data_IF_977549510462
#
_entry.id   IF_977549510462
#
_cell.length_a   1.000
_cell.length_b   1.000
_cell.length_c   1.000
_cell.angle_alpha   90.00
_cell.angle_beta   90.00
_cell.angle_gamma   90.00
#
_symmetry.space_group_name_H-M   'P 1'
#
loop_
_entity.id
_entity.type
_entity.pdbx_description
1 polymer ?
#
# COMPACT_ATOMS: atom_id res chain seq x y z
N UNK A 1 -3.99 16.81 7.88
CA UNK A 1 -3.17 15.72 6.73
C UNK A 1 -2.74 15.04 7.20
N UNK A 2 -2.93 13.58 6.41
CA UNK A 2 -2.55 12.26 6.68
C UNK A 2 -1.95 11.75 4.94
N UNK A 3 -0.97 10.60 5.48
CA UNK A 3 -0.66 9.17 4.47
C UNK A 3 -1.49 8.46 4.60
N UNK A 4 -1.13 7.87 3.22
CA UNK A 4 -2.33 6.87 3.00
C UNK A 4 -1.39 5.72 2.12
N UNK A 5 -1.41 4.74 2.30
CA UNK A 5 -0.33 3.29 1.61
C UNK A 5 -2.06 2.86 1.31
N UNK A 6 -2.21 2.49 -0.02
CA UNK A 6 -3.01 1.44 -0.79
C UNK A 6 -2.32 0.32 -1.18
N UNK A 7 -2.43 -0.80 -0.12
CA UNK A 7 -2.11 -2.09 -1.53
C UNK A 7 -2.54 -2.96 -2.07
N UNK A 8 -2.71 -3.60 -2.94
CA UNK A 8 -3.44 -4.29 -3.63
C UNK A 8 -2.32 -6.15 -4.00
N UNK A 9 -3.74 -7.04 -3.81
CA UNK A 9 -2.29 -8.51 -4.68
C UNK A 9 -2.66 -8.18 -5.69
N UNK A 10 -1.17 -8.63 -6.50
CA UNK A 10 -0.65 -8.75 -7.96
C UNK A 10 -1.02 -10.08 -8.44
N UNK A 11 -1.82 -9.70 -9.48
CA UNK A 11 -2.72 -11.15 -10.23
C UNK A 11 -4.21 -11.55 -9.45
N UNK A 12 -4.74 -10.79 -8.81
CA UNK A 12 -5.66 -11.17 -7.56
C UNK A 12 -7.22 -12.23 -8.13
N UNK A 13 -6.98 -11.95 -9.82
CA UNK A 13 -8.24 -12.12 -10.29
C UNK A 13 -8.27 -13.58 -11.02
N UNK A 14 -7.08 -13.77 -11.10
CA UNK A 14 -6.44 -15.27 -11.46
C UNK A 14 -6.12 -16.55 -10.60
N UNK A 15 -5.29 -15.12 -9.20
CA UNK A 15 -5.81 -16.17 -7.88
C UNK A 15 -6.72 -17.00 -7.22
N UNK A 16 -8.40 -15.79 -7.36
CA UNK A 16 -9.30 -15.84 -7.29
C UNK A 16 -9.85 -17.26 -7.82
N UNK A 17 -10.30 -17.47 -9.10
CA UNK A 17 -10.31 -18.16 -9.78
C UNK A 17 -9.49 -18.89 -9.80
N UNK A 18 -8.58 -19.77 -9.29
CA UNK A 18 -7.83 -20.75 -9.25
C UNK A 18 -8.14 -21.26 -8.15
N UNK A 19 -8.48 -20.42 -7.04
CA UNK A 19 -8.62 -20.89 -5.31
C UNK A 19 -9.85 -21.36 -5.43
N UNK A 20 -10.44 -20.48 -5.92
CA UNK A 20 -12.44 -20.43 -6.03
C UNK A 20 -12.51 -19.47 -4.28
N UNK A 21 -13.59 -19.14 -4.49
CA UNK A 21 -14.38 -17.56 -3.63
C UNK A 21 -14.05 -18.10 -1.73
N UNK A 22 -14.16 -19.69 -0.88
CA UNK A 22 -13.97 -19.94 0.08
C UNK A 22 -12.29 -20.06 0.20
N UNK A 23 -11.10 -20.52 -0.41
CA UNK A 23 -10.04 -20.48 -0.38
C UNK A 23 -9.15 -19.44 -0.23
N UNK A 24 -10.31 -18.68 -1.53
CA UNK A 24 -9.31 -17.45 -1.74
C UNK A 24 -9.45 -16.09 -0.72
N UNK A 25 -10.86 -16.35 -0.22
CA UNK A 25 -11.18 -15.49 1.04
C UNK A 25 -10.17 -15.91 2.43
N UNK A 26 -10.07 -17.13 2.61
CA UNK A 26 -9.15 -17.78 4.02
C UNK A 26 -7.43 -16.70 3.59
N UNK A 27 -7.28 -17.25 1.57
CA UNK A 27 -5.45 -16.82 1.51
C UNK A 27 -5.97 -14.96 1.63
N UNK A 28 -6.76 -14.51 1.16
CA UNK A 28 -6.21 -13.06 2.11
C UNK A 28 -6.27 -12.61 3.00
N UNK A 29 -7.56 -13.20 3.93
CA UNK A 29 -7.18 -13.41 5.15
C UNK A 29 -5.94 -13.67 6.21
N UNK A 30 -5.21 -14.54 5.34
CA UNK A 30 -3.82 -15.24 5.89
C UNK A 30 -2.71 -14.27 5.62
N UNK A 31 -3.02 -13.31 3.94
CA UNK A 31 -2.05 -12.23 3.67
C UNK A 31 -2.20 -10.82 4.64
N UNK A 32 -3.55 -10.72 5.20
CA UNK A 32 -3.99 -9.36 6.02
C UNK A 32 -3.14 -9.95 7.23
N UNK A 33 -3.49 -11.02 7.85
CA UNK A 33 -3.07 -11.30 9.39
C UNK A 33 -1.61 -11.09 9.42
N UNK A 34 -1.00 -11.89 8.34
CA UNK A 34 1.19 -11.21 8.16
C UNK A 34 1.23 -10.38 8.01
N UNK A 35 0.72 -9.08 7.59
CA UNK A 35 0.97 -7.98 7.12
C UNK A 35 1.02 -6.89 8.47
N UNK A 36 -0.19 -7.52 9.28
CA UNK A 36 -0.46 -6.67 10.31
C UNK A 36 0.72 -6.70 11.51
N UNK A 37 1.62 -7.24 11.62
CA UNK A 37 3.08 -7.15 12.23
C UNK A 37 3.51 -6.06 11.78
N UNK A 38 4.04 -5.59 10.18
CA UNK A 38 4.71 -4.59 9.89
C UNK A 38 3.85 -3.08 10.48
N UNK A 39 2.65 -3.66 10.28
CA UNK A 39 1.65 -1.88 10.14
C UNK A 39 1.39 -1.95 11.51
N UNK A 40 1.60 -2.64 12.23
CA UNK A 40 1.99 -2.47 14.04
C UNK A 40 2.93 -1.31 14.53
N UNK A 41 4.32 -2.29 13.40
CA UNK A 41 5.50 -2.13 14.11
C UNK A 41 5.96 -0.96 13.73
N UNK A 42 5.33 -0.18 12.42
CA UNK A 42 5.15 1.04 11.78
C UNK A 42 4.27 1.98 12.19
N UNK A 43 3.42 1.46 13.13
CA UNK A 43 2.47 2.32 13.76
C UNK A 43 1.19 2.73 13.05
N UNK A 44 1.33 2.14 11.92
CA UNK A 44 0.13 2.32 10.62
C UNK A 44 -1.55 2.13 11.43
N UNK A 45 -2.15 2.39 10.42
CA UNK A 45 -3.77 2.51 11.32
C UNK A 45 -4.76 1.98 10.27
N UNK A 46 -5.19 0.64 10.09
CA UNK A 46 -5.86 0.15 8.91
C UNK A 46 -7.25 0.98 8.57
N UNK A 47 -7.13 1.52 7.88
CA UNK A 47 -8.38 2.39 7.56
C UNK A 47 -9.61 1.06 7.15
N UNK A 48 -9.00 1.01 6.14
CA UNK A 48 -10.20 0.02 5.23
C UNK A 48 -9.52 -1.69 4.74
N UNK A 49 -10.04 -2.66 4.74
CA UNK A 49 -9.96 -3.83 3.77
C UNK A 49 -11.11 -3.53 2.95
N UNK A 50 -10.62 -3.88 0.79
CA UNK A 50 -11.53 -3.51 0.25
C UNK A 50 -11.05 -5.00 -0.71
N UNK A 51 -12.01 -5.95 -0.52
CA UNK A 51 -11.63 -6.71 -1.21
C UNK A 51 -10.25 -7.44 -0.87
N UNK A 52 -9.54 -7.83 -2.04
CA UNK A 52 -7.88 -7.86 -1.73
C UNK A 52 -7.21 -6.40 -1.33
N UNK A 53 -8.22 -5.67 -1.59
CA UNK A 53 -6.55 -4.28 -1.09
C UNK A 53 -6.57 -3.78 0.37
N UNK A 54 -5.61 -3.65 1.44
CA UNK A 54 -5.80 -2.67 2.31
C UNK A 54 -5.65 -1.63 1.72
N UNK A 55 -6.04 -0.61 3.20
CA UNK A 55 -6.14 0.46 3.00
C UNK A 55 -5.10 1.13 4.08
N UNK A 56 -3.91 1.63 4.12
CA UNK A 56 -3.30 2.15 5.84
C UNK A 56 -3.05 3.07 5.75
N UNK A 57 -3.18 3.94 6.73
CA UNK A 57 -3.14 5.28 7.52
C UNK A 57 -2.06 5.56 8.26
N UNK A 58 -1.56 7.00 8.03
CA UNK A 58 -0.61 7.62 9.31
C UNK A 58 -1.09 8.79 9.71
N UNK A 59 -1.33 9.15 10.95
CA UNK A 59 -0.77 10.76 11.31
C UNK A 59 0.06 11.36 10.59
N UNK A 60 0.53 12.70 10.23
CA UNK A 60 1.34 13.32 9.19
C UNK A 60 2.92 12.72 9.67
N UNK A 61 2.95 13.61 10.79
CA UNK A 61 4.39 13.09 11.17
C UNK A 61 4.90 12.24 11.67
N UNK A 62 3.82 11.13 11.79
CA UNK A 62 4.28 9.45 12.24
C UNK A 62 4.25 8.83 10.65
N UNK A 63 3.52 9.26 9.83
CA UNK A 63 4.11 8.44 8.55
C UNK A 63 5.68 8.65 8.41
N UNK A 64 5.51 10.42 8.54
CA UNK A 64 7.07 10.55 8.19
C UNK A 64 8.15 10.54 8.71
N UNK A 65 8.06 10.32 10.06
CA UNK A 65 9.29 9.42 10.79
C UNK A 65 9.92 8.57 9.81
N UNK A 66 11.06 8.09 10.35
CA UNK A 66 11.46 7.59 9.39
C UNK A 66 11.27 6.66 8.26
N UNK A 67 10.35 7.62 7.67
CA UNK A 67 9.65 6.76 6.03
C UNK A 67 8.76 5.69 6.81
N UNK A 68 8.23 5.81 7.75
CA UNK A 68 7.10 4.75 8.51
C UNK A 68 6.51 4.17 7.46
N UNK A 69 5.70 4.92 6.52
CA UNK A 69 4.59 4.52 5.99
C UNK A 69 5.30 3.78 4.36
N UNK A 70 6.76 4.21 3.88
CA UNK A 70 7.01 3.41 3.01
C UNK A 70 7.97 1.91 3.85
N UNK A 71 8.72 1.95 5.13
CA UNK A 71 9.53 1.01 5.60
C UNK A 71 8.10 0.10 6.10
N UNK A 72 7.00 0.65 6.13
CA UNK A 72 5.83 -0.66 6.60
C UNK A 72 5.71 -1.19 5.69
N UNK A 73 5.24 -0.93 4.25
CA UNK A 73 5.21 -1.94 2.79
C UNK A 73 6.43 -2.71 2.34
N UNK A 74 7.78 -2.53 2.80
CA UNK A 74 9.01 -3.52 2.42
C UNK A 74 8.27 -4.24 4.03
N UNK A 75 8.08 -3.68 4.85
CA UNK A 75 7.98 -5.12 6.47
C UNK A 75 7.24 -5.94 6.02
N UNK A 76 5.73 -5.58 5.59
CA UNK A 76 4.83 -6.30 4.81
C UNK A 76 5.29 -7.19 3.94
N UNK A 77 6.28 -6.70 3.04
CA UNK A 77 7.05 -7.62 1.62
C UNK A 77 7.61 -9.08 2.65
N UNK A 78 8.75 -8.36 3.13
CA UNK A 78 9.64 -9.06 3.98
C UNK A 78 8.68 -10.33 4.88
N UNK A 79 7.56 -9.96 5.27
CA UNK A 79 7.04 -10.80 6.08
C UNK A 79 6.36 -12.20 5.00
N UNK A 80 5.53 -11.17 4.29
CA UNK A 80 4.93 -12.49 3.28
C UNK A 80 6.64 -13.43 2.42
N UNK A 81 7.47 -12.58 2.48
CA UNK A 81 8.39 -13.55 1.55
C UNK A 81 8.90 -14.57 2.47
N UNK A 82 9.02 -14.06 3.74
CA UNK A 82 9.24 -15.46 4.85
C UNK A 82 8.64 -16.49 5.07
N UNK A 83 7.34 -16.07 4.97
CA UNK A 83 6.22 -17.23 4.63
C UNK A 83 6.30 -17.82 3.28
N UNK A 84 6.64 -17.68 2.51
CA UNK A 84 6.49 -17.98 1.07
C UNK A 84 6.00 -19.52 0.79
N UNK A 85 6.65 -20.43 1.87
CA UNK A 85 7.05 -21.88 1.82
C UNK A 85 5.29 -22.53 2.14
N UNK A 86 5.11 -22.07 3.72
CA UNK A 86 4.05 -21.87 3.97
C UNK A 86 2.70 -21.52 2.46
N UNK A 87 2.85 -20.61 2.30
CA UNK A 87 1.48 -19.89 0.97
C UNK A 87 1.68 -21.03 -0.29
N UNK A 88 2.42 -21.05 -0.94
CA UNK A 88 2.99 -22.31 -1.17
C UNK A 88 2.53 -23.80 -1.19
N UNK A 89 2.75 -24.23 0.30
CA UNK A 89 2.37 -24.98 0.26
C UNK A 89 0.84 -25.12 0.42
N UNK A 90 0.06 -24.12 0.91
CA UNK A 90 -1.38 -24.33 1.68
C UNK A 90 -2.25 -24.07 0.08
N UNK A 91 -1.87 -22.95 -0.02
CA UNK A 91 -2.56 -22.50 -1.49
C UNK A 91 -1.56 -22.53 -3.02
N UNK A 92 -0.56 -23.34 -3.55
CA UNK A 92 0.23 -23.40 -4.43
C UNK A 92 0.28 -22.00 -4.95
N UNK A 93 0.42 -21.03 -3.86
CA UNK A 93 0.86 -19.40 -4.37
C UNK A 93 1.47 -18.87 -3.57
N UNK A 94 2.67 -18.11 -4.14
CA UNK A 94 3.02 -16.86 -3.15
C UNK A 94 2.38 -15.42 -3.43
N UNK A 95 1.85 -14.85 -2.31
CA UNK A 95 1.16 -13.20 -2.34
C UNK A 95 2.05 -12.23 -2.39
N UNK A 96 1.95 -11.35 -3.74
CA UNK A 96 2.55 -10.27 -4.19
C UNK A 96 1.63 -9.11 -3.80
N UNK A 97 2.07 -8.07 -3.06
CA UNK A 97 1.42 -7.00 -3.09
C UNK A 97 1.76 -5.70 -3.76
N UNK A 98 1.46 -4.42 -4.29
CA UNK A 98 1.88 -3.39 -5.05
C UNK A 98 0.84 -2.34 -3.87
N UNK A 99 2.05 -1.32 -4.04
CA UNK A 99 1.35 -0.15 -3.19
C UNK A 99 2.05 0.95 -3.79
N UNK A 100 0.60 2.39 -3.86
CA UNK A 100 0.67 3.68 -3.96
C UNK A 100 0.65 4.17 -2.94
N UNK A 101 2.04 5.14 -2.40
CA UNK A 101 1.79 5.81 -1.23
C UNK A 101 1.78 7.14 -1.40
N UNK A 102 1.02 7.90 -0.78
CA UNK A 102 1.12 9.54 -0.50
C UNK A 102 -0.03 10.11 0.19
N UNK A 103 0.54 11.58 0.56
CA UNK A 103 0.25 12.03 1.56
C UNK A 103 -0.67 13.56 1.71
N UNK A 104 -1.66 14.18 1.91
CA UNK A 104 -1.77 15.38 1.95
C UNK A 104 -3.26 16.05 2.31
N UNK A 105 -3.59 16.98 2.45
CA UNK A 105 -5.15 17.36 3.48
C UNK A 105 -6.25 16.02 3.09
N UNK A 106 -7.05 16.13 4.26
CA UNK A 106 -8.08 15.21 4.28
C UNK A 106 -9.31 16.00 5.33
N UNK A 107 -10.42 15.75 4.79
CA UNK A 107 -11.82 16.03 5.61
C UNK A 107 -11.89 14.52 6.26
N UNK A 108 -11.97 14.84 8.17
CA UNK A 108 -12.72 13.50 8.36
C UNK A 108 -14.19 14.12 8.79
N UNK A 109 -15.30 12.61 8.46
CA UNK A 109 -16.56 13.03 8.95
C UNK A 109 -17.11 11.54 9.65
N UNK A 110 -17.65 11.75 11.01
CA UNK A 110 -18.45 10.80 11.15
C UNK A 110 -19.47 10.32 10.70
N UNK A 111 -19.58 9.21 10.24
CA UNK A 111 -20.81 8.38 9.21
C UNK A 111 -21.63 7.23 9.62
N UNK A 112 -22.90 7.52 9.64
CA UNK A 112 -23.51 6.38 9.90
C UNK A 112 -24.57 6.47 11.32
N UNK A 113 -25.64 5.62 11.45
CA UNK A 113 -26.96 5.81 12.63
C UNK A 113 -26.61 4.56 13.43
N UNK A 114 -26.60 3.39 12.82
CA UNK A 114 -26.89 2.03 13.10
C UNK A 114 -24.59 1.54 13.30
N UNK A 115 -23.83 1.93 12.80
CA UNK A 115 -22.49 2.01 13.05
C UNK A 115 -21.69 3.25 12.72
N UNK A 116 -21.24 3.61 13.46
CA UNK A 116 -20.74 4.66 13.40
C UNK A 116 -19.02 4.61 12.91
N UNK A 117 -18.75 5.15 11.54
CA UNK A 117 -17.29 4.90 10.99
C UNK A 117 -16.60 6.58 10.82
N UNK A 118 -15.54 6.51 11.02
CA UNK A 118 -14.85 7.64 10.74
C UNK A 118 -14.25 7.42 8.77
N UNK A 119 -14.95 8.91 8.31
CA UNK A 119 -14.76 8.16 7.11
C UNK A 119 -13.94 9.75 6.45
N UNK A 120 -12.86 9.39 5.61
CA UNK A 120 -11.97 10.30 5.22
C UNK A 120 -12.08 10.54 4.10
N UNK A 121 -12.61 12.54 3.54
CA UNK A 121 -12.36 12.27 2.43
C UNK A 121 -11.67 13.17 1.50
N UNK A 122 -11.63 13.50 0.66
CA UNK A 122 -10.77 14.47 -0.32
C UNK A 122 -9.99 13.43 -1.30
N UNK A 123 -9.42 14.52 -1.97
CA UNK A 123 -8.59 13.81 -3.33
C UNK A 123 -7.28 13.15 -3.16
N UNK A 124 -6.79 13.39 -1.78
CA UNK A 124 -5.29 12.50 -1.22
C UNK A 124 -5.32 11.00 -1.59
N UNK A 125 -6.99 10.35 -1.21
CA UNK A 125 -6.86 9.12 -0.96
C UNK A 125 -7.40 8.99 -2.63
N UNK A 126 -7.90 9.12 -3.66
CA UNK A 126 -8.32 9.37 -5.05
C UNK A 126 -6.78 9.84 -5.24
N UNK A 127 -5.99 10.42 -5.79
CA UNK A 127 -4.84 10.19 -5.94
C UNK A 127 -3.61 9.23 -5.49
N UNK A 128 -4.24 8.93 -4.01
CA UNK A 128 -3.20 7.47 -4.00
C UNK A 128 -3.45 6.03 -4.51
N UNK A 129 -5.14 5.90 -4.54
CA UNK A 129 -5.13 4.71 -5.19
C UNK A 129 -4.81 4.71 -6.50
N UNK A 130 -4.82 6.01 -7.65
CA UNK A 130 -4.53 5.85 -9.02
C UNK A 130 -2.73 5.44 -8.70
N UNK A 131 -2.23 6.44 -7.71
CA UNK A 131 -0.65 6.08 -7.72
C UNK A 131 -0.41 4.47 -7.93
N UNK A 132 -1.54 3.84 -6.84
CA UNK A 132 -1.14 2.48 -6.72
C UNK A 132 -1.15 1.26 -8.02
N UNK A 133 -2.26 2.00 -8.77
CA UNK A 133 -2.88 1.57 -9.92
C UNK A 133 -1.63 1.64 -11.36
N UNK A 134 -0.94 2.51 -11.08
CA UNK A 134 0.37 2.63 -11.73
C UNK A 134 1.07 1.48 -11.57
N UNK A 135 1.32 1.01 -10.69
CA UNK A 135 2.26 0.41 -10.25
C UNK A 135 2.36 -0.95 -11.04
N UNK A 136 1.12 -1.48 -11.72
CA UNK A 136 0.63 -2.76 -12.75
C UNK A 136 1.56 -1.94 -14.29
N UNK A 137 0.93 -1.34 -14.56
CA UNK A 137 1.86 -0.59 -15.79
C UNK A 137 3.54 -0.39 -15.72
N UNK A 138 3.97 0.21 -14.98
CA UNK A 138 5.33 0.67 -14.84
C UNK A 138 6.33 -0.02 -14.15
N UNK A 139 5.65 -1.78 -14.06
CA UNK A 139 6.51 -2.49 -12.91
C UNK A 139 6.64 -2.60 -11.96
N UNK A 140 6.07 -2.07 -11.05
CA UNK A 140 7.21 -1.44 -9.94
C UNK A 140 5.95 -1.85 -8.55
N UNK A 141 6.69 -2.33 -7.56
CA UNK A 141 6.01 -2.66 -6.55
C UNK A 141 5.53 -1.79 -5.10
N UNK A 142 6.30 -0.65 -5.56
CA UNK A 142 6.16 0.80 -4.62
C UNK A 142 6.23 1.69 -5.13
N UNK A 143 4.48 2.60 -4.95
CA UNK A 143 4.72 4.19 -5.78
C UNK A 143 4.77 4.98 -4.62
N UNK A 144 5.46 5.43 -4.88
CA UNK A 144 5.46 7.38 -4.27
C UNK A 144 5.33 8.92 -4.66
N UNK A 145 4.61 9.53 -4.58
CA UNK A 145 4.42 10.48 -4.70
C UNK A 145 6.00 11.68 -4.40
N UNK A 146 6.12 12.39 -4.88
CA UNK A 146 7.31 13.19 -4.96
C UNK A 146 6.90 14.26 -4.00
N UNK A 147 6.07 14.78 -3.84
CA UNK A 147 5.44 15.97 -2.57
C UNK A 147 5.77 14.86 -1.26
N UNK A 148 5.38 13.59 -1.14
CA UNK A 148 5.54 13.12 -0.03
C UNK A 148 7.26 12.30 -0.14
N UNK A 149 7.53 11.85 -1.28
CA UNK A 149 8.96 11.78 -1.21
C UNK A 149 9.87 12.82 -0.45
N UNK A 150 9.79 14.32 -0.80
CA UNK A 150 10.57 15.18 -0.68
C UNK A 150 10.69 14.94 1.15
N UNK A 151 9.81 14.90 1.71
CA UNK A 151 9.61 15.09 3.38
C UNK A 151 10.01 13.76 3.79
N UNK A 152 10.73 12.75 3.00
CA UNK A 152 10.92 11.49 3.60
C UNK A 152 12.33 11.25 3.60
N UNK A 153 13.21 10.71 4.66
CA UNK A 153 14.43 10.04 4.70
C UNK A 153 14.46 8.61 4.64
N UNK A 154 14.58 8.15 3.41
CA UNK A 154 14.63 6.72 3.27
C UNK A 154 16.04 6.43 3.59
N UNK A 155 15.72 4.77 4.35
CA UNK A 155 17.35 4.75 4.68
C UNK A 155 17.57 3.86 4.14
N UNK A 156 19.47 3.75 4.29
CA UNK A 156 20.36 3.34 2.93
C UNK A 156 19.73 1.80 2.37
N UNK A 157 18.72 1.09 3.00
CA UNK A 157 18.61 -0.01 2.77
C UNK A 157 17.20 0.22 1.19
N UNK A 158 17.24 1.20 1.10
CA UNK A 158 15.95 1.75 0.06
C UNK A 158 16.33 2.57 -0.79
N UNK A 159 16.07 2.61 -2.00
CA UNK A 159 16.82 3.63 -3.15
C UNK A 159 15.33 3.95 -4.07
N UNK A 160 15.42 5.13 -4.23
CA UNK A 160 14.11 5.59 -5.12
C UNK A 160 15.11 6.41 -6.74
N UNK A 161 13.58 6.37 -7.52
CA UNK A 161 14.43 6.44 -9.07
C UNK A 161 12.80 7.05 -9.54
N UNK A 162 12.88 8.44 -10.01
CA UNK A 162 11.79 9.08 -10.68
C UNK A 162 11.55 8.06 -11.91
N UNK A 163 9.71 7.82 -11.99
CA UNK A 163 9.48 7.93 -13.21
C UNK A 163 8.81 8.80 -14.00
N UNK A 164 8.87 9.82 -13.37
CA UNK A 164 8.37 11.21 -13.98
C UNK A 164 7.59 11.41 -13.88
N UNK A 165 6.57 12.69 -14.74
CA UNK A 165 5.56 13.42 -14.42
C UNK A 165 4.53 12.32 -14.67
N UNK A 166 3.67 11.86 -13.83
CA UNK A 166 2.27 10.89 -14.69
C UNK A 166 0.86 11.86 -14.24
N UNK A 167 0.35 11.83 -15.31
CA UNK A 167 -1.32 12.10 -15.41
C UNK A 167 -2.07 11.16 -14.40
N UNK A 168 -2.37 11.91 -13.50
CA UNK A 168 -3.55 10.57 -13.03
C UNK A 168 -5.10 10.48 -13.39
N UNK A 169 -5.52 10.02 -14.07
CA UNK A 169 -6.72 10.01 -14.66
C UNK A 169 -7.79 10.88 -13.82
N UNK A 170 -8.99 11.88 -14.49
CA UNK A 170 -9.47 12.81 -14.26
C UNK A 170 -8.75 13.79 -13.33
N UNK A 171 -7.52 14.72 -13.65
CA UNK A 171 -6.91 15.71 -13.37
C UNK A 171 -6.10 16.28 -14.08
N UNK A 172 -6.36 17.77 -14.40
CA UNK A 172 -5.32 18.27 -15.43
C UNK A 172 -4.30 18.73 -15.07
N UNK A 173 -3.41 18.05 -13.93
CA UNK A 173 -1.84 18.12 -13.36
C UNK A 173 -1.48 17.14 -13.23
N UNK A 174 -0.24 17.02 -13.42
CA UNK A 174 0.45 16.23 -13.67
C UNK A 174 1.15 15.64 -12.11
N UNK A 175 1.32 14.64 -11.50
CA UNK A 175 1.94 14.18 -10.11
C UNK A 175 3.42 13.78 -10.59
N UNK A 176 4.10 14.11 -10.16
CA UNK A 176 5.55 13.54 -10.29
C UNK A 176 5.67 12.50 -9.05
N UNK A 177 5.96 11.00 -9.75
CA UNK A 177 6.31 10.31 -8.76
C UNK A 177 7.60 9.23 -8.92
N UNK A 178 7.95 8.42 -7.61
CA UNK A 178 9.16 8.01 -7.73
C UNK A 178 8.46 6.06 -6.73
N UNK A 179 9.51 5.37 -7.46
CA UNK A 179 9.70 3.99 -7.48
C UNK A 179 10.65 3.76 -6.39
N UNK A 180 10.22 2.98 -5.32
CA UNK A 180 11.23 2.76 -4.24
C UNK A 180 11.31 1.48 -4.04
N UNK A 181 12.61 0.73 -4.56
CA UNK A 181 13.16 -0.27 -4.05
C UNK A 181 14.00 -0.85 -3.17
N UNK A 182 14.16 -1.59 -2.94
CA UNK A 182 15.54 -2.77 -1.62
C UNK A 182 16.58 -1.84 -2.62
N UNK A 183 17.87 -1.36 -2.12
CA UNK A 183 19.12 -1.09 -2.34
C UNK A 183 19.80 -2.79 -2.42
N UNK A 184 20.10 -2.82 -3.84
CA UNK A 184 20.95 -4.23 -4.28
C UNK A 184 21.77 -4.86 -3.02
N UNK A 185 22.13 -5.96 -2.62
CA UNK A 185 22.94 -6.19 -1.59
C UNK A 185 24.31 -6.13 -2.64
N UNK A 186 25.15 -4.94 -2.13
CA UNK A 186 26.58 -5.24 -3.02
C UNK A 186 27.02 -6.46 -2.62
#
# INVERSE_FOLDING_TARGET
SRHFLFADLAGSTGIAERLGDQTYSRFIGDCYRDMSEAILAWKGQVYQYVGDEIVVSWPFEDGTREAACVQCFFGMRTLLAERRERYQSIYDCAPTFRAGIHGGPIVTTSVGLAKMELAFHGDTLNATARIQALCKEHREECLVSAPLMERLRLPDSLRKRSIGALELAGRQETLEVFAVREADAD
#
